data_IF_918571041306
#
_entry.id   IF_918571041306
#
_cell.length_a   1.000
_cell.length_b   1.000
_cell.length_c   1.000
_cell.angle_alpha   90.00
_cell.angle_beta   90.00
_cell.angle_gamma   90.00
#
_symmetry.space_group_name_H-M   'P 1'
#
loop_
_entity.id
_entity.type
_entity.pdbx_description
1 polymer ?
#
# COMPACT_ATOMS: atom_id res chain seq x y z
N UNK A 1 -1.60 3.92 -19.14
CA UNK A 1 -1.96 3.56 -17.80
C UNK A 1 -3.86 2.87 -17.89
N UNK A 2 -3.72 1.83 -17.12
CA UNK A 2 -5.13 1.71 -17.09
C UNK A 2 -5.88 3.30 -16.15
N UNK A 3 -6.82 3.46 -16.44
CA UNK A 3 -7.69 4.90 -15.76
C UNK A 3 -7.91 4.49 -14.46
N UNK A 4 -8.20 3.11 -13.92
CA UNK A 4 -7.98 3.26 -12.64
C UNK A 4 -7.00 1.93 -12.04
N UNK A 5 -6.00 1.76 -11.09
CA UNK A 5 -5.03 1.32 -10.36
C UNK A 5 -5.34 -0.23 -9.84
N UNK A 6 -7.20 -0.50 -10.02
CA UNK A 6 -7.62 -1.21 -9.25
C UNK A 6 -8.62 -2.02 -9.92
N UNK A 7 -9.20 -2.96 -10.07
CA UNK A 7 -10.34 -4.26 -11.01
C UNK A 7 -10.22 -5.18 -10.06
N UNK A 8 -12.04 -5.57 -10.42
CA UNK A 8 -12.80 -6.49 -10.39
C UNK A 8 -12.12 -7.85 -11.76
N UNK A 9 -11.78 -8.45 -11.37
CA UNK A 9 -11.99 -9.91 -12.67
C UNK A 9 -12.56 -11.19 -12.31
N UNK A 10 -12.99 -11.63 -13.03
CA UNK A 10 -14.22 -13.27 -12.87
C UNK A 10 -13.43 -14.11 -13.51
N UNK A 11 -13.08 -14.90 -13.05
CA UNK A 11 -12.35 -16.50 -13.24
C UNK A 11 -13.08 -17.30 -12.78
N UNK A 12 -14.22 -17.83 -13.91
CA UNK A 12 -14.55 -19.18 -13.39
C UNK A 12 -15.94 -18.55 -12.84
N UNK A 13 -16.19 -19.29 -11.76
CA UNK A 13 -17.00 -18.90 -10.46
C UNK A 13 -16.82 -17.78 -9.10
N UNK A 14 -15.30 -17.39 -9.80
CA UNK A 14 -14.62 -16.50 -8.24
C UNK A 14 -14.72 -15.31 -8.96
N UNK A 15 -14.56 -14.25 -8.56
CA UNK A 15 -14.20 -12.89 -8.50
C UNK A 15 -13.19 -12.89 -8.09
N UNK A 16 -12.01 -11.96 -8.56
CA UNK A 16 -11.28 -11.30 -7.55
C UNK A 16 -10.76 -9.74 -7.22
N UNK A 17 -9.74 -9.32 -6.43
CA UNK A 17 -10.00 -7.72 -6.41
C UNK A 17 -7.97 -8.08 -6.58
N UNK A 18 -8.33 -6.95 -8.02
CA UNK A 18 -6.93 -6.80 -8.41
C UNK A 18 -6.36 -5.46 -7.89
N UNK A 19 -5.20 -5.53 -7.65
CA UNK A 19 -4.13 -4.14 -7.78
C UNK A 19 -3.16 -3.98 -8.60
N UNK A 20 -2.33 -3.21 -9.56
CA UNK A 20 -1.78 -3.03 -10.62
C UNK A 20 -0.42 -2.60 -10.04
N UNK A 21 0.87 -3.21 -10.47
CA UNK A 21 2.16 -3.04 -10.45
C UNK A 21 2.45 -2.38 -11.68
N UNK A 22 3.87 -1.57 -11.58
CA UNK A 22 4.12 -1.21 -13.02
C UNK A 22 5.70 -0.81 -12.74
N UNK A 23 6.30 -1.22 -14.52
CA UNK A 23 7.50 -1.43 -14.09
C UNK A 23 8.04 -0.27 -14.95
N UNK A 24 8.54 0.35 -14.96
CA UNK A 24 9.22 1.81 -15.41
C UNK A 24 10.80 1.14 -15.65
N UNK A 25 11.55 2.34 -16.70
CA UNK A 25 12.94 2.40 -17.30
C UNK A 25 13.57 3.62 -17.30
N UNK A 26 14.57 4.33 -17.30
CA UNK A 26 15.46 5.56 -17.31
C UNK A 26 15.74 4.77 -18.92
N UNK A 27 16.22 6.20 -19.65
CA UNK A 27 17.54 6.00 -20.39
C UNK A 27 19.16 4.97 -20.16
N UNK A 28 19.23 5.13 -19.02
CA UNK A 28 20.31 4.18 -18.16
C UNK A 28 20.07 3.18 -17.79
N UNK A 29 18.79 2.64 -17.55
CA UNK A 29 18.90 1.44 -17.81
C UNK A 29 17.94 1.26 -15.83
N UNK A 30 18.76 1.85 -15.15
CA UNK A 30 18.01 2.09 -13.97
C UNK A 30 16.28 1.92 -13.76
N UNK A 31 15.76 0.76 -13.37
CA UNK A 31 14.12 0.41 -13.06
C UNK A 31 13.74 0.94 -12.00
N UNK A 32 12.30 1.04 -12.16
CA UNK A 32 11.48 1.31 -10.82
C UNK A 32 10.54 0.63 -10.92
N UNK A 33 10.05 -0.44 -9.77
CA UNK A 33 8.31 -0.87 -9.69
C UNK A 33 7.48 -0.37 -8.88
N UNK A 34 6.61 0.17 -9.32
CA UNK A 34 5.69 0.83 -8.33
C UNK A 34 4.68 -0.39 -8.04
N UNK A 35 4.71 -0.76 -6.72
CA UNK A 35 3.77 -1.51 -6.03
C UNK A 35 2.59 -1.41 -5.37
N UNK A 36 1.68 -1.32 -5.89
CA UNK A 36 0.61 -0.78 -5.71
C UNK A 36 -0.26 -1.57 -4.43
N UNK A 37 -0.44 -1.32 -3.48
CA UNK A 37 -0.70 -2.22 -2.72
C UNK A 37 -2.08 -2.07 -2.09
N UNK A 38 -2.95 -2.81 -1.44
CA UNK A 38 -4.27 -2.84 -0.90
C UNK A 38 -3.86 -3.04 0.74
N UNK A 39 -4.50 -1.95 1.36
CA UNK A 39 -4.18 -2.42 2.96
C UNK A 39 -5.32 -3.89 3.41
N UNK A 40 -5.91 -4.22 2.62
CA UNK A 40 -6.64 -5.37 3.19
C UNK A 40 -6.42 -6.79 2.06
N UNK A 41 -5.98 -7.67 2.51
CA UNK A 41 -6.13 -8.89 1.10
C UNK A 41 -5.34 -9.78 1.88
N UNK A 42 -5.40 -11.55 1.05
CA UNK A 42 -4.84 -12.39 1.15
C UNK A 42 -3.26 -12.53 1.45
N UNK A 43 -2.89 -13.43 2.31
CA UNK A 43 -1.72 -13.43 3.21
C UNK A 43 -0.54 -13.74 1.70
N UNK A 44 -1.38 -15.23 1.19
CA UNK A 44 -0.49 -14.98 -0.20
C UNK A 44 0.00 -13.84 -1.10
N UNK A 45 -0.72 -12.48 -1.39
CA UNK A 45 -1.05 -11.02 -2.01
C UNK A 45 0.45 -10.45 -2.02
N UNK A 46 0.38 -10.30 0.14
CA UNK A 46 1.35 -10.01 0.75
C UNK A 46 3.12 -10.75 0.08
N UNK A 47 2.69 -11.83 0.27
CA UNK A 47 4.09 -12.81 0.25
C UNK A 47 4.25 -12.54 -1.27
N UNK A 48 3.71 -12.37 -2.50
CA UNK A 48 3.69 -11.60 -3.85
C UNK A 48 4.64 -10.60 -3.97
N UNK A 49 3.99 -9.40 -3.07
CA UNK A 49 4.43 -8.04 -3.26
C UNK A 49 5.70 -8.32 -2.61
N UNK A 50 5.93 -8.84 -1.22
CA UNK A 50 7.45 -9.10 -0.41
C UNK A 50 8.63 -9.83 -1.62
N UNK A 51 8.43 -10.94 -2.38
CA UNK A 51 8.94 -11.09 -3.33
C UNK A 51 9.49 -10.08 -4.81
N UNK A 52 8.45 -8.65 -4.71
CA UNK A 52 9.17 -7.90 -5.09
C UNK A 52 9.64 -6.86 -4.63
N UNK A 53 9.74 -6.64 -3.71
CA UNK A 53 10.41 -5.64 -2.52
C UNK A 53 11.71 -6.29 -2.85
N UNK A 54 11.96 -7.61 -2.04
CA UNK A 54 13.36 -8.50 -1.83
C UNK A 54 14.19 -8.48 -2.94
N UNK A 55 13.35 -7.97 -4.38
CA UNK A 55 14.29 -7.96 -5.97
C UNK A 55 14.84 -7.11 -5.85
N UNK A 56 14.30 -5.67 -5.00
CA UNK A 56 14.57 -4.40 -4.90
C UNK A 56 16.20 -3.75 -4.14
N UNK A 57 17.30 -3.27 -4.91
CA UNK A 57 18.11 -2.68 -4.08
C UNK A 57 17.69 -1.65 -3.08
N UNK A 58 16.62 -0.78 -3.28
CA UNK A 58 15.98 0.16 -2.42
C UNK A 58 14.33 -0.16 -2.46
N UNK A 59 13.96 0.39 -1.58
CA UNK A 59 12.28 0.62 -1.78
C UNK A 59 12.00 1.33 -0.49
N UNK A 60 10.99 2.74 -1.41
CA UNK A 60 10.48 3.92 -0.77
C UNK A 60 9.31 3.77 -0.36
N UNK A 61 8.61 3.68 1.06
CA UNK A 61 7.51 3.07 1.64
C UNK A 61 6.68 4.03 2.08
N UNK A 62 5.53 3.53 2.03
CA UNK A 62 4.29 4.52 3.01
C UNK A 62 4.57 4.22 3.95
N UNK A 63 4.53 5.36 4.71
CA UNK A 63 4.06 5.19 6.22
C UNK A 63 3.85 7.02 7.26
N UNK A 64 2.29 6.84 7.65
CA UNK A 64 2.24 8.00 8.23
C UNK A 64 2.77 8.36 9.41
N UNK A 65 2.58 7.02 9.86
CA UNK A 65 3.18 6.70 11.54
C UNK A 65 5.28 6.95 11.58
N UNK A 66 5.69 7.94 10.52
CA UNK A 66 6.98 8.34 10.10
C UNK A 66 7.92 7.12 10.34
N UNK A 67 7.91 6.15 9.50
CA UNK A 67 8.85 5.14 9.89
C UNK A 67 8.77 4.39 11.02
N UNK A 68 7.98 4.32 11.72
CA UNK A 68 7.28 3.28 12.43
C UNK A 68 7.51 1.99 12.30
N UNK A 69 6.40 1.52 11.03
CA UNK A 69 6.50 0.29 10.29
C UNK A 69 8.24 -0.52 10.56
N UNK A 70 9.01 0.11 9.96
CA UNK A 70 10.20 -0.52 9.71
C UNK A 70 10.79 -0.74 10.99
N UNK A 71 10.91 0.00 11.84
CA UNK A 71 11.26 0.43 13.16
C UNK A 71 10.78 -1.34 14.00
N UNK A 72 9.61 -1.33 14.35
CA UNK A 72 8.61 -2.27 14.30
C UNK A 72 9.43 -3.96 13.81
N UNK A 73 9.57 -3.82 12.67
CA UNK A 73 9.71 -4.94 11.92
C UNK A 73 11.24 -5.04 12.56
N UNK A 74 12.18 -4.26 12.70
CA UNK A 74 13.85 -4.31 13.16
C UNK A 74 13.44 -5.05 14.60
N UNK A 75 12.85 -3.84 15.19
CA UNK A 75 12.70 -4.51 16.76
C UNK A 75 12.06 -6.42 16.55
N UNK A 76 11.25 -6.69 16.12
CA UNK A 76 10.88 -8.02 16.14
C UNK A 76 11.82 -8.96 15.66
N UNK A 77 12.59 -8.97 14.65
CA UNK A 77 13.81 -9.71 14.47
C UNK A 77 14.79 -9.85 15.62
N UNK A 78 14.99 -8.33 16.00
CA UNK A 78 15.91 -8.45 17.31
C UNK A 78 15.17 -9.21 18.37
N UNK A 79 13.82 -9.58 18.78
CA UNK A 79 13.19 -9.92 19.45
C UNK A 79 13.43 -11.85 19.59
N UNK A 80 13.29 -11.82 17.89
CA UNK A 80 13.33 -13.63 17.63
C UNK A 80 14.59 -13.63 17.84
N UNK A 81 15.90 -13.16 17.55
CA UNK A 81 17.00 -13.31 18.10
C UNK A 81 17.61 -13.34 19.64
N UNK A 82 16.69 -13.14 20.74
CA UNK A 82 16.44 -12.78 21.80
C UNK A 82 17.61 -11.75 22.12
N UNK A 83 17.51 -10.37 21.39
CA UNK A 83 18.76 -9.61 21.49
C UNK A 83 18.18 -8.12 21.31
N UNK A 84 17.06 -8.28 22.32
CA UNK A 84 16.30 -7.18 22.58
C UNK A 84 16.71 -6.83 23.68
N UNK A 85 16.79 -5.23 24.01
CA UNK A 85 17.10 -4.54 25.50
C UNK A 85 15.94 -4.17 26.23
N UNK A 86 16.01 -3.39 27.26
CA UNK A 86 14.65 -3.59 27.72
C UNK A 86 14.05 -2.07 27.30
N UNK A 87 14.87 -1.16 26.91
CA UNK A 87 14.54 -0.19 26.56
C UNK A 87 13.65 -0.61 25.20
N UNK A 88 14.11 -1.55 24.37
CA UNK A 88 13.80 -2.02 23.14
C UNK A 88 12.28 -2.40 23.05
N UNK A 89 12.46 -3.71 24.40
CA UNK A 89 11.10 -4.60 24.37
C UNK A 89 10.04 -3.35 24.98
N UNK A 90 10.40 -2.55 25.31
CA UNK A 90 9.19 -1.25 25.67
C UNK A 90 8.68 -0.70 24.63
N UNK A 91 9.52 0.04 24.03
CA UNK A 91 9.06 0.41 22.32
C UNK A 91 8.65 -0.20 21.89
N UNK A 92 9.19 -1.57 21.70
CA UNK A 92 8.48 -2.69 20.67
C UNK A 92 6.98 -3.22 21.71
N UNK A 93 6.68 -2.79 22.40
CA UNK A 93 5.18 -3.24 23.32
C UNK A 93 4.23 -1.99 23.18
N UNK A 94 5.09 -0.95 23.09
CA UNK A 94 4.30 0.44 22.70
C UNK A 94 3.58 1.03 21.42
N UNK A 95 4.92 0.24 20.35
CA UNK A 95 4.40 0.18 19.02
C UNK A 95 3.23 -0.52 18.48
N UNK A 96 3.25 -2.09 19.44
CA UNK A 96 2.15 -2.86 18.92
C UNK A 96 0.99 -2.58 19.41
N UNK A 97 0.94 -1.31 20.53
CA UNK A 97 -0.51 -0.87 21.42
C UNK A 97 -1.10 0.24 20.16
N UNK A 98 -0.39 1.23 19.87
CA UNK A 98 -0.93 1.78 19.00
C UNK A 98 -0.98 1.33 17.31
N UNK A 99 -0.24 0.79 16.96
CA UNK A 99 -0.60 0.53 15.28
C UNK A 99 -0.66 -0.47 14.79
N UNK A 100 0.60 -1.66 15.61
CA UNK A 100 -0.01 -3.01 15.24
C UNK A 100 -0.14 -4.16 16.62
N UNK A 101 -1.05 -3.52 17.05
CA UNK A 101 -2.28 -4.56 18.44
C UNK A 101 -3.01 -5.71 17.07
N UNK A 102 -2.43 -6.48 17.32
CA UNK A 102 -3.16 -7.79 16.94
C UNK A 102 -4.39 -8.23 17.01
N UNK A 103 -5.09 -7.68 18.79
CA UNK A 103 -6.24 -7.47 18.53
C UNK A 103 -6.91 -5.99 18.77
N UNK A 104 -6.55 -5.08 17.82
CA UNK A 104 -7.09 -4.20 17.43
C UNK A 104 -8.61 -4.28 16.77
N UNK A 105 -9.68 -3.96 16.88
CA UNK A 105 -10.85 -4.35 16.01
C UNK A 105 -10.83 -4.31 14.62
N UNK A 106 -9.79 -3.88 13.71
CA UNK A 106 -9.63 -3.54 12.35
C UNK A 106 -8.53 -4.60 12.21
N UNK A 107 -7.83 -5.30 12.79
CA UNK A 107 -7.41 -6.78 13.10
C UNK A 107 -8.07 -8.22 13.14
N UNK A 108 -9.01 -7.64 14.35
CA UNK A 108 -9.98 -8.96 14.40
C UNK A 108 -11.18 -8.97 13.54
N UNK A 109 -11.36 -7.53 12.80
CA UNK A 109 -12.04 -7.59 11.20
C UNK A 109 -11.87 -8.14 10.78
N UNK A 110 -10.23 -7.65 9.99
CA UNK A 110 -9.41 -8.37 9.23
C UNK A 110 -9.52 -10.27 8.57
N UNK A 111 -9.30 -10.63 10.36
CA UNK A 111 -8.80 -12.23 10.59
C UNK A 111 -10.02 -12.48 10.78
N UNK A 112 -11.17 -12.25 11.25
CA UNK A 112 -12.77 -13.19 10.87
C UNK A 112 -13.43 -12.79 9.38
N UNK A 113 -12.93 -11.81 8.78
CA UNK A 113 -13.25 -12.71 6.81
C UNK A 113 -11.92 -13.46 5.86
N UNK A 114 -10.94 -13.59 6.58
CA UNK A 114 -9.60 -14.68 5.97
C UNK A 114 -9.27 -13.34 5.68
N UNK A 115 -8.70 -12.25 5.58
CA UNK A 115 -7.75 -10.66 5.34
C UNK A 115 -6.67 -10.43 6.32
N UNK A 116 -5.74 -10.39 5.93
CA UNK A 116 -4.47 -10.22 6.81
C UNK A 116 -4.18 -8.26 6.39
N UNK A 117 -3.83 -7.70 7.03
CA UNK A 117 -3.23 -6.21 6.74
C UNK A 117 -2.03 -6.39 6.64
N UNK A 118 -1.23 -5.59 5.15
CA UNK A 118 0.06 -5.51 4.71
C UNK A 118 0.84 -5.02 5.69
N UNK A 119 0.72 -4.40 7.09
CA UNK A 119 1.62 -4.05 7.85
C UNK A 119 2.16 -5.87 9.06
N UNK A 120 0.58 -6.34 8.90
CA UNK A 120 1.05 -7.72 9.28
C UNK A 120 2.24 -9.14 8.72
N UNK A 121 2.20 -8.76 7.33
CA UNK A 121 2.66 -9.51 6.40
C UNK A 121 3.94 -9.03 5.50
N UNK A 122 3.74 -7.91 5.46
CA UNK A 122 5.11 -7.18 4.44
C UNK A 122 6.41 -7.39 5.76
N UNK A 123 7.81 -7.70 5.11
CA UNK A 123 8.67 -7.12 6.38
C UNK A 123 9.44 -6.24 5.75
N UNK A 124 9.23 -4.93 6.58
CA UNK A 124 9.47 -3.50 6.37
C UNK A 124 10.84 -3.40 7.28
N UNK A 125 11.54 -4.66 7.92
CA UNK A 125 13.06 -4.56 8.50
C UNK A 125 14.23 -4.73 8.07
N UNK A 126 14.09 -4.54 6.25
CA UNK A 126 15.40 -4.47 5.71
C UNK A 126 15.87 -3.63 5.29
N UNK A 127 17.71 -3.68 5.21
CA UNK A 127 18.30 -2.23 5.17
C UNK A 127 17.76 -1.41 3.42
N UNK A 128 17.15 -1.95 2.60
CA UNK A 128 16.73 -1.86 1.78
C UNK A 128 15.65 -0.75 1.58
N UNK A 129 15.14 -0.93 2.88
CA UNK A 129 13.45 0.02 3.14
C UNK A 129 13.77 1.64 3.07
N UNK A 130 13.47 2.39 3.04
CA UNK A 130 13.77 3.80 2.58
C UNK A 130 12.05 4.47 3.28
N UNK A 131 11.94 5.02 4.33
CA UNK A 131 10.47 5.54 4.54
C UNK A 131 10.62 7.01 3.55
N UNK A 132 9.24 7.29 2.97
CA UNK A 132 9.61 8.30 2.05
C UNK A 132 7.54 8.78 1.84
N UNK A 133 7.45 9.25 2.81
CA UNK A 133 5.81 9.44 3.63
C UNK A 133 6.22 11.22 4.08
N UNK A 134 5.09 11.53 4.38
CA UNK A 134 4.59 12.79 5.12
C UNK A 134 4.42 12.00 6.76
N UNK A 135 4.99 13.02 7.56
CA UNK A 135 4.12 12.55 8.85
C UNK A 135 2.70 12.89 9.28
N UNK A 136 2.06 12.10 9.76
CA UNK A 136 0.36 12.35 10.09
C UNK A 136 0.26 13.80 10.60
N UNK A 137 1.56 13.92 11.61
CA UNK A 137 1.40 15.33 12.69
C UNK A 137 1.14 16.71 11.84
N UNK A 138 2.30 16.49 10.43
CA UNK A 138 2.18 17.35 9.13
C UNK A 138 1.11 17.79 8.63
N UNK A 139 0.35 16.96 7.89
CA UNK A 139 -0.69 16.77 7.32
C UNK A 139 -1.98 17.90 7.51
N UNK A 140 -2.06 18.21 8.85
CA UNK A 140 -2.85 19.46 9.08
C UNK A 140 -2.97 20.73 8.32
N UNK A 141 -1.01 21.33 9.00
CA UNK A 141 -0.12 22.28 8.29
C UNK A 141 -0.32 22.32 6.46
N UNK A 142 0.06 20.71 5.74
CA UNK A 142 -0.01 21.00 4.23
C UNK A 142 -1.37 20.88 3.89
N UNK A 143 -2.48 20.46 4.37
CA UNK A 143 -3.67 20.43 3.74
C UNK A 143 -4.80 22.05 3.76
N UNK A 144 -4.23 22.98 4.58
CA UNK A 144 -3.96 24.44 4.96
C UNK A 144 -4.55 25.18 3.78
N UNK A 145 -2.98 24.36 2.82
CA UNK A 145 -2.83 25.38 1.78
C UNK A 145 -3.75 25.31 0.31
N UNK A 146 -4.60 24.15 0.68
CA UNK A 146 -6.00 23.83 -0.37
C UNK A 146 -6.98 24.39 0.02
N UNK A 147 -6.92 24.91 1.50
CA UNK A 147 -8.53 25.05 1.59
C UNK A 147 -9.41 23.89 2.10
N UNK A 148 -10.72 24.25 2.76
CA UNK A 148 -11.46 23.20 3.20
C UNK A 148 -11.82 21.95 1.32
N UNK A 149 -11.90 20.90 1.58
CA UNK A 149 -12.50 20.01 0.72
C UNK A 149 -13.76 19.52 0.52
N UNK A 150 -13.79 19.54 -0.58
CA UNK A 150 -15.66 19.52 0.01
C UNK A 150 -16.25 18.17 -0.11
N UNK A 151 -16.64 17.37 0.82
CA UNK A 151 -16.60 16.19 1.19
C UNK A 151 -17.67 15.49 0.26
N UNK A 152 -17.04 14.30 0.04
CA UNK A 152 -17.24 13.13 -1.13
C UNK A 152 -18.18 12.47 -0.45
N UNK A 153 -19.64 12.31 -1.34
CA UNK A 153 -21.01 11.54 -0.60
C UNK A 153 -20.38 9.91 -1.44
N UNK A 154 -20.09 9.47 -0.98
CA UNK A 154 -19.46 7.95 -1.06
C UNK A 154 -21.16 7.20 -1.57
N UNK A 155 -20.87 7.04 -2.78
CA UNK A 155 -22.49 6.80 -3.11
C UNK A 155 -22.89 5.44 -2.97
N UNK A 156 -24.39 5.25 -2.80
CA UNK A 156 -25.00 4.14 -2.07
C UNK A 156 -24.45 2.85 -3.20
N UNK A 157 -23.88 1.98 -2.93
CA UNK A 157 -23.89 0.76 -3.49
C UNK A 157 -24.69 -0.01 -3.61
N UNK A 158 -24.74 -0.92 -4.53
CA UNK A 158 -25.59 -1.90 -4.66
C UNK A 158 -24.64 -3.21 -4.03
N UNK A 159 -25.23 -4.18 -3.20
CA UNK A 159 -24.71 -5.55 -3.29
C UNK A 159 -24.09 -5.95 -4.46
N UNK A 160 -22.83 -6.92 -4.70
CA UNK A 160 -22.80 -7.62 -5.85
C UNK A 160 -24.08 -9.04 -5.80
N UNK A 161 -24.14 -8.96 -6.97
CA UNK A 161 -25.22 -10.52 -7.26
C UNK A 161 -23.89 -12.12 -6.86
N UNK A 162 -23.85 -12.51 -6.50
CA UNK A 162 -23.21 -13.76 -6.32
C UNK A 162 -23.91 -14.97 -6.49
N UNK A 163 -22.87 -15.81 -7.26
CA UNK A 163 -23.66 -17.05 -7.74
C UNK A 163 -22.92 -18.23 -6.65
N UNK A 164 -24.01 -19.27 -7.39
CA UNK A 164 -23.75 -20.57 -5.66
C UNK A 164 -23.53 -20.04 -4.25
N UNK A 165 -22.93 -20.80 -3.48
CA UNK A 165 -22.82 -20.69 -2.17
C UNK A 165 -22.48 -19.18 -1.40
N UNK A 166 -23.09 -18.65 -0.81
CA UNK A 166 -22.79 -17.36 -0.45
C UNK A 166 -22.47 -17.19 1.07
N UNK A 167 -21.24 -17.54 1.88
CA UNK A 167 -21.24 -17.32 2.97
C UNK A 167 -21.33 -15.78 3.31
N UNK A 168 -20.81 -15.33 4.94
CA UNK A 168 -21.12 -13.86 5.37
C UNK A 168 -19.78 -13.38 5.04
N UNK A 169 -18.54 -13.97 4.76
CA UNK A 169 -17.50 -13.76 4.61
C UNK A 169 -17.04 -13.58 2.94
N UNK A 170 -17.81 -14.04 2.07
CA UNK A 170 -17.69 -14.26 1.02
C UNK A 170 -18.41 -12.47 0.09
N UNK A 171 -19.98 -12.67 1.35
CA UNK A 171 -20.72 -11.46 0.85
C UNK A 171 -19.48 -10.20 1.59
N UNK A 172 -18.98 -9.97 2.67
CA UNK A 172 -18.36 -9.42 3.11
C UNK A 172 -17.04 -8.97 2.05
N UNK A 173 -16.54 -9.82 1.82
CA UNK A 173 -15.44 -9.57 1.03
C UNK A 173 -15.66 -9.03 -0.58
N UNK A 174 -16.55 -9.53 -0.74
CA UNK A 174 -17.33 -8.75 -2.65
C UNK A 174 -17.62 -7.35 -2.21
N UNK A 175 -18.14 -6.78 -1.28
CA UNK A 175 -18.81 -5.73 -0.87
C UNK A 175 -17.65 -4.65 -0.77
N UNK A 176 -16.62 -5.30 -0.15
CA UNK A 176 -15.39 -4.77 -0.06
C UNK A 176 -15.05 -4.62 -0.97
N UNK A 177 -14.48 -5.55 -2.48
CA UNK A 177 -14.31 -5.17 -3.24
C UNK A 177 -14.93 -4.15 -4.25
N UNK A 178 -16.21 -4.43 -4.31
CA UNK A 178 -17.09 -3.23 -5.06
C UNK A 178 -16.53 -1.71 -4.66
N UNK A 179 -16.58 -1.90 -3.58
CA UNK A 179 -16.00 -0.09 -2.48
C UNK A 179 -14.93 -0.09 -2.68
N UNK A 180 -13.95 -0.89 -3.12
CA UNK A 180 -12.46 -0.31 -3.23
C UNK A 180 -12.18 0.16 -5.08
N UNK A 181 -13.17 -0.41 -5.79
CA UNK A 181 -13.13 -0.42 -7.00
C UNK A 181 -14.11 0.43 -7.56
N UNK A 182 -14.98 1.25 -6.85
CA UNK A 182 -15.71 2.24 -7.54
C UNK A 182 -15.15 3.06 -8.39
N UNK A 183 -15.33 3.96 -8.95
CA UNK A 183 -14.65 4.26 -10.10
C UNK A 183 -14.73 5.86 -9.65
N UNK A 184 -16.14 6.10 -9.14
CA UNK A 184 -16.16 7.74 -8.55
C UNK A 184 -15.12 8.36 -7.19
N UNK A 185 -15.68 7.37 -6.47
CA UNK A 185 -14.39 7.08 -5.13
C UNK A 185 -13.24 7.26 -5.21
N UNK A 186 -12.85 6.30 -6.51
CA UNK A 186 -11.24 5.98 -6.60
C UNK A 186 -10.50 7.23 -7.28
N UNK A 187 -11.14 7.85 -8.11
CA UNK A 187 -10.95 9.23 -8.77
C UNK A 187 -10.78 10.32 -7.88
N UNK A 188 -11.56 10.19 -6.83
CA UNK A 188 -11.89 11.58 -5.94
C UNK A 188 -10.70 11.10 -5.04
N UNK A 189 -10.19 9.97 -4.55
CA UNK A 189 -9.35 9.96 -3.92
C UNK A 189 -8.00 10.11 -4.29
N UNK A 190 -7.78 9.81 -5.65
CA UNK A 190 -6.54 10.27 -6.31
C UNK A 190 -6.08 11.48 -6.44
N UNK A 191 -7.40 12.38 -6.40
CA UNK A 191 -6.82 14.03 -7.12
C UNK A 191 -6.76 14.70 -5.59
N UNK A 192 -7.06 13.80 -4.33
CA UNK A 192 -7.01 14.44 -3.15
C UNK A 192 -5.52 15.43 -2.91
N UNK A 193 -5.73 16.53 -2.36
CA UNK A 193 -4.36 16.90 -1.44
C UNK A 193 -3.60 16.17 -0.53
N UNK A 194 -4.50 15.39 0.48
CA UNK A 194 -3.80 14.38 1.20
C UNK A 194 -3.23 13.40 0.24
N UNK A 195 -3.36 12.89 -0.93
CA UNK A 195 -2.33 11.94 -2.02
C UNK A 195 -1.85 12.90 -2.14
N UNK A 196 -1.75 13.65 -3.33
CA UNK A 196 -0.50 14.68 -4.19
C UNK A 196 0.31 14.84 -3.17
N UNK A 197 0.32 15.73 -1.83
CA UNK A 197 1.36 15.62 -1.22
C UNK A 197 2.40 14.61 -0.55
N UNK A 198 1.28 13.20 -0.38
CA UNK A 198 2.53 12.39 -0.07
C UNK A 198 3.28 12.45 -1.05
N UNK A 199 2.32 11.85 -2.42
CA UNK A 199 3.41 11.59 -3.53
C UNK A 199 4.52 12.51 -4.35
N UNK A 200 4.60 13.82 -4.08
CA UNK A 200 5.89 15.10 -3.82
C UNK A 200 6.45 14.42 -2.98
N UNK A 201 6.24 14.16 -1.60
CA UNK A 201 6.92 13.98 -0.66
C UNK A 201 7.91 12.46 -1.35
N UNK A 202 7.21 11.48 -1.67
CA UNK A 202 7.54 10.35 -2.03
C UNK A 202 9.01 10.71 -3.08
N UNK A 203 8.16 11.42 -3.53
CA UNK A 203 9.47 11.80 -5.04
C UNK A 203 10.59 12.77 -4.75
N UNK A 204 10.42 13.35 -3.56
CA UNK A 204 11.29 14.44 -3.25
C UNK A 204 12.48 13.38 -2.47
N UNK A 205 12.12 12.42 -1.42
CA UNK A 205 13.22 11.05 -0.88
C UNK A 205 13.73 10.33 -2.06
N UNK A 206 12.82 10.04 -2.92
CA UNK A 206 13.24 9.05 -3.93
C UNK A 206 14.26 9.58 -5.09
N UNK A 207 14.59 10.89 -5.02
CA UNK A 207 15.62 12.10 -5.57
C UNK A 207 16.88 11.82 -5.12
N UNK A 208 16.55 12.38 -3.47
CA UNK A 208 17.64 12.40 -2.61
C UNK A 208 18.81 10.72 -2.30
N UNK A 209 17.69 10.52 -2.18
CA UNK A 209 17.91 8.56 -1.69
C UNK A 209 18.73 7.65 -2.49
N UNK A 210 17.83 7.61 -3.91
CA UNK A 210 18.36 6.49 -4.88
C UNK A 210 19.33 6.16 -5.06
N UNK A 211 20.24 7.20 -5.12
CA UNK A 211 21.88 7.14 -5.51
C UNK A 211 22.23 6.13 -6.41
N UNK A 212 23.04 5.15 -6.55
CA UNK A 212 23.25 4.10 -7.87
C UNK A 212 22.66 2.84 -7.59
N UNK A 213 21.39 2.91 -7.05
CA UNK A 213 20.68 1.89 -7.06
C UNK A 213 20.03 1.64 -8.37
N UNK A 214 20.03 0.28 -8.91
CA UNK A 214 19.99 -0.05 -10.16
C UNK A 214 18.09 -0.15 -10.37
N UNK A 215 17.60 -1.35 -9.41
CA UNK A 215 16.56 -1.95 -9.07
C UNK A 215 15.71 -1.31 -7.63
N UNK A 216 14.50 -0.31 -8.09
CA UNK A 216 13.73 0.37 -7.39
C UNK A 216 12.63 0.29 -6.55
N UNK A 217 12.27 -0.10 -5.57
CA UNK A 217 10.55 -0.57 -5.44
C UNK A 217 10.51 0.82 -5.00
N UNK A 218 8.83 1.08 -4.83
CA UNK A 218 7.66 2.42 -4.87
C UNK A 218 6.68 1.75 -4.08
N UNK A 219 6.74 0.75 -3.19
CA UNK A 219 5.77 0.35 -2.35
C UNK A 219 4.76 1.13 -1.44
N UNK A 220 3.92 1.62 -1.86
CA UNK A 220 2.30 2.49 -1.97
C UNK A 220 0.60 2.04 -2.06
N UNK A 221 0.22 2.49 -1.22
CA UNK A 221 -1.15 2.34 -1.28
C UNK A 221 -1.46 2.34 -3.15
N UNK A 222 -2.38 1.70 -3.84
CA UNK A 222 -2.74 1.64 -5.32
C UNK A 222 -3.06 3.04 -5.74
N UNK A 223 -3.47 3.51 -4.73
CA UNK A 223 -4.07 4.70 -5.34
C UNK A 223 -3.60 5.73 -6.01
N UNK A 224 -1.99 5.62 -5.31
CA UNK A 224 -1.16 6.94 -5.66
C UNK A 224 -0.36 6.68 -6.77
N UNK A 225 -0.62 5.20 -7.81
CA UNK A 225 -0.07 4.83 -8.85
C UNK A 225 0.15 5.43 -9.89
N UNK A 226 -1.30 6.10 -10.15
CA UNK A 226 -1.52 6.91 -11.43
C UNK A 226 -0.59 8.45 -11.64
N UNK A 227 -0.67 9.18 -10.66
CA UNK A 227 0.17 10.40 -10.02
C UNK A 227 1.54 10.30 -9.60
N UNK A 228 2.14 8.99 -8.53
CA UNK A 228 3.21 8.62 -9.32
C UNK A 228 3.76 7.91 -10.47
N UNK A 229 3.47 7.72 -11.09
CA UNK A 229 3.83 7.30 -12.44
C UNK A 229 4.04 8.38 -13.49
N UNK A 230 3.33 9.23 -13.51
CA UNK A 230 3.48 10.67 -13.85
C UNK A 230 4.67 11.52 -13.26
N UNK A 231 5.23 11.57 -12.34
CA UNK A 231 6.30 12.13 -11.89
C UNK A 231 7.69 11.56 -11.91
N UNK A 232 7.75 9.91 -12.23
CA UNK A 232 8.24 9.63 -12.88
C UNK A 232 8.80 9.15 -14.08
N UNK A 233 7.11 9.42 -15.00
CA UNK A 233 7.65 10.02 -16.29
C UNK A 233 8.43 11.56 -17.02
N UNK A 234 8.14 12.25 -15.73
CA UNK A 234 8.98 13.79 -15.50
C UNK A 234 10.02 13.62 -15.04
N UNK A 235 10.75 12.42 -14.38
CA UNK A 235 12.13 12.04 -14.25
C UNK A 235 12.47 11.23 -15.62
N UNK A 236 12.10 10.93 -16.69
CA UNK A 236 12.89 10.48 -17.85
C UNK A 236 12.10 9.27 -17.93
N UNK A 237 11.73 7.97 -16.95
CA UNK A 237 10.92 6.72 -16.92
C UNK A 237 9.93 6.81 -17.88
N UNK A 238 10.05 5.41 -18.28
CA UNK A 238 8.84 5.08 -19.26
C UNK A 238 8.16 3.90 -18.87
N UNK A 239 6.73 3.46 -18.88
CA UNK A 239 6.74 2.29 -18.77
C UNK A 239 7.01 1.21 -19.72
N UNK A 240 7.38 -0.21 -19.16
CA UNK A 240 7.94 -0.75 -19.86
C UNK A 240 6.71 -2.11 -19.76
N UNK A 241 6.18 -2.50 -18.53
CA UNK A 241 4.89 -3.52 -18.31
C UNK A 241 3.89 -3.07 -17.26
N UNK A 242 3.01 -3.97 -17.40
CA UNK A 242 2.00 -3.89 -16.41
C UNK A 242 1.78 -4.81 -15.87
N UNK A 243 1.86 -5.25 -14.50
CA UNK A 243 0.82 -6.57 -13.47
C UNK A 243 0.13 -6.24 -13.37
N UNK A 244 -1.29 -7.42 -12.63
CA UNK A 244 -2.21 -7.00 -12.07
C UNK A 244 -2.07 -8.74 -11.08
N UNK A 245 -2.13 -7.79 -9.78
CA UNK A 245 -2.07 -8.99 -8.61
C UNK A 245 -3.52 -8.80 -7.94
N UNK A 246 -3.90 -10.58 -7.49
CA UNK A 246 -5.09 -11.05 -6.89
C UNK A 246 -4.78 -10.59 -5.40
N UNK A 247 -5.55 -9.49 -4.72
CA UNK A 247 -5.69 -8.95 -3.78
C UNK A 247 -6.36 -10.17 -2.53
N UNK A 248 -7.78 -10.27 -2.98
CA UNK A 248 -8.45 -11.24 -2.37
C UNK A 248 -9.11 -12.03 -3.62
N UNK A 249 -9.95 -13.05 -3.01
CA UNK A 249 -10.94 -13.48 -4.05
C UNK A 249 -12.15 -13.76 -3.23
N UNK A 250 -13.44 -13.49 -4.06
CA UNK A 250 -14.63 -13.96 -2.85
C UNK A 250 -15.65 -14.47 -4.16
#
# INVERSE_FOLDING_TARGET
MPELPIRIVQDGDRSYLESLCVQMRDASGAEVMLIGTIHLGDESYYHECQKLVDACDRVFYEDLAGGTMALAWQLRHKAKEGRLTDRERDLLEQINRIDYNPDSEDNRWAAAHGLRRQTQVIDYGGPQFVWADVRQQDMPALLQKYGPQQPFAIPRLKDPELSGEVTPERRMRSRLAVRLSEPRGARYVMKTPFMTERDFRCMEIFDAKRGSARHMGILYGTMHLPHLVDLLRERGFRVQSLRWYRAFGY
#
